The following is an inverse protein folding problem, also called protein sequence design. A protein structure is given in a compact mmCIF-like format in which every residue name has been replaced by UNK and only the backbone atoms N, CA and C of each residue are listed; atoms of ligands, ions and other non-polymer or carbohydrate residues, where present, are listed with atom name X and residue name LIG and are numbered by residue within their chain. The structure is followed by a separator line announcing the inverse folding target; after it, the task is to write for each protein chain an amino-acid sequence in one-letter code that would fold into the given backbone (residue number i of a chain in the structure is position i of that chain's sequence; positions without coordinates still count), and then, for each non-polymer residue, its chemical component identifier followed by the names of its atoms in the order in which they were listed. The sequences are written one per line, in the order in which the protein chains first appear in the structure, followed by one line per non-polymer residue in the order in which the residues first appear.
data_IF_477528650657
#
_entry.id   IF_477528650657
#
_cell.length_a   1.000
_cell.length_b   1.000
_cell.length_c   1.000
_cell.angle_alpha   90.00
_cell.angle_beta   90.00
_cell.angle_gamma   90.00
#
_symmetry.space_group_name_H-M   'P 1'
#
loop_
_entity.id
_entity.type
_entity.pdbx_description
1 polymer ?
#
# COMPACT_ATOMS: atom_id res chain seq x y z
N UNK A 1 -5.92 -4.79 -16.57
CA UNK A 1 -6.63 -4.17 -15.85
C UNK A 1 -6.54 -4.87 -14.38
N UNK A 2 -6.30 -3.79 -13.30
CA UNK A 2 -6.01 -4.38 -11.58
C UNK A 2 -6.58 -4.18 -11.20
N UNK A 3 -6.58 -5.06 -9.35
CA UNK A 3 -7.60 -5.19 -8.55
C UNK A 3 -7.21 -4.25 -7.52
N UNK A 4 -6.64 -3.46 -7.13
CA UNK A 4 -6.41 -2.81 -5.97
C UNK A 4 -7.65 -1.84 -5.39
N UNK A 5 -7.85 -2.23 -3.97
CA UNK A 5 -9.07 -1.96 -3.50
C UNK A 5 -9.08 -0.09 -3.10
N UNK A 6 -8.87 0.53 -4.16
CA UNK A 6 -8.66 1.76 -4.07
C UNK A 6 -9.85 2.44 -3.69
N UNK A 7 -9.94 3.29 -3.21
CA UNK A 7 -10.82 4.56 -2.90
C UNK A 7 -10.51 6.23 -2.82
N UNK A 8 -10.82 7.06 -2.69
CA UNK A 8 -11.12 8.31 -2.90
C UNK A 8 -10.18 8.49 -1.26
N UNK A 9 -9.51 9.86 -1.56
CA UNK A 9 -8.80 10.22 -0.89
C UNK A 9 -7.52 11.32 -1.03
N UNK A 10 -7.19 12.55 0.35
CA UNK A 10 -5.99 13.38 -0.03
C UNK A 10 -4.78 13.02 0.75
N UNK A 11 -4.10 11.96 -0.44
CA UNK A 11 -2.59 11.99 0.77
C UNK A 11 -1.53 13.04 0.26
N UNK A 12 -0.71 13.23 1.39
CA UNK A 12 0.49 13.99 1.26
C UNK A 12 1.61 13.66 1.32
N UNK A 13 2.83 13.90 0.80
CA UNK A 13 3.87 13.31 1.54
C UNK A 13 5.20 14.65 1.08
N UNK A 14 5.36 15.56 2.27
CA UNK A 14 6.44 16.68 2.17
C UNK A 14 7.75 16.23 3.39
N UNK A 15 8.64 17.80 2.88
CA UNK A 15 9.51 17.75 4.48
C UNK A 15 9.38 18.53 4.90
N UNK A 16 9.53 18.87 6.01
CA UNK A 16 8.93 19.64 7.59
C UNK A 16 10.14 19.27 8.66
N UNK A 17 10.61 20.32 8.29
CA UNK A 17 11.59 21.02 9.64
C UNK A 17 12.62 19.39 10.17
N UNK A 18 13.18 18.76 8.85
CA UNK A 18 14.20 17.71 9.33
C UNK A 18 13.42 16.38 9.46
N UNK A 19 11.96 16.77 9.14
CA UNK A 19 11.19 15.31 9.21
C UNK A 19 10.33 15.39 7.90
N UNK A 20 10.53 13.91 7.43
CA UNK A 20 9.44 13.03 6.32
C UNK A 20 8.32 12.66 7.06
N UNK A 21 7.09 13.74 6.60
CA UNK A 21 5.76 13.72 6.66
C UNK A 21 4.85 12.98 5.26
N UNK A 22 3.85 12.24 6.27
CA UNK A 22 3.28 11.45 5.49
C UNK A 22 1.75 12.15 5.86
N UNK A 23 0.60 12.76 5.21
CA UNK A 23 -0.53 12.70 5.43
C UNK A 23 -1.78 12.08 4.90
N UNK A 24 -2.36 11.61 5.43
CA UNK A 24 -4.06 10.97 4.42
C UNK A 24 -5.24 11.55 4.82
N UNK A 25 -5.69 12.52 4.20
CA UNK A 25 -6.82 12.82 4.58
C UNK A 25 -8.22 12.22 3.93
N UNK A 26 -9.72 11.52 4.46
CA UNK A 26 -10.89 11.39 3.78
C UNK A 26 -11.66 12.67 4.35
N UNK A 27 -12.33 13.06 2.57
CA UNK A 27 -12.91 14.42 2.86
C UNK A 27 -11.70 15.64 3.65
N UNK A 28 -12.69 15.55 5.01
CA UNK A 28 -11.50 17.25 5.42
C UNK A 28 -11.17 16.31 6.39
N UNK A 29 -11.28 15.01 6.82
CA UNK A 29 -10.79 14.53 8.10
C UNK A 29 -9.40 13.69 8.00
N UNK A 30 -8.93 14.29 8.57
CA UNK A 30 -7.23 13.58 9.21
C UNK A 30 -7.57 12.24 9.51
N UNK A 31 -7.56 10.75 8.75
CA UNK A 31 -7.37 9.26 9.26
C UNK A 31 -5.56 9.43 8.99
N UNK A 32 -5.00 9.85 8.79
CA UNK A 32 -3.34 8.99 8.61
C UNK A 32 -2.62 10.33 9.11
N UNK A 33 -1.52 10.17 9.98
CA UNK A 33 -0.32 11.18 10.36
C UNK A 33 1.35 10.07 10.42
N UNK A 34 1.71 9.78 9.41
CA UNK A 34 3.19 9.61 9.38
C UNK A 34 4.47 10.00 9.58
N UNK A 35 5.61 10.47 10.52
CA UNK A 35 6.33 10.72 10.15
C UNK A 35 7.55 10.30 10.24
N UNK A 36 8.64 10.63 9.54
CA UNK A 36 10.29 10.21 9.80
C UNK A 36 11.01 10.96 9.71
N UNK A 37 12.18 10.63 10.64
CA UNK A 37 13.29 11.48 10.23
C UNK A 37 13.95 11.70 8.96
N UNK A 38 13.95 12.86 7.99
CA UNK A 38 14.22 12.83 6.97
C UNK A 38 16.00 11.97 7.04
N UNK A 39 16.20 11.51 5.99
CA UNK A 39 17.22 10.89 5.02
C UNK A 39 18.35 10.24 6.62
N UNK A 40 17.79 9.64 7.41
CA UNK A 40 18.89 9.96 8.68
C UNK A 40 19.71 8.94 8.53
N UNK A 41 19.30 7.53 8.22
CA UNK A 41 20.22 6.51 7.69
C UNK A 41 19.84 6.20 6.29
N UNK A 42 21.30 6.18 5.67
CA UNK A 42 21.26 4.86 4.26
C UNK A 42 20.22 3.54 4.71
N UNK A 43 19.54 3.23 3.62
CA UNK A 43 18.83 1.89 3.62
C UNK A 43 19.62 1.00 2.24
N UNK A 44 20.25 -0.20 2.44
CA UNK A 44 20.74 -1.26 1.34
C UNK A 44 20.19 -1.01 0.60
N UNK A 45 20.65 -1.03 -1.00
CA UNK A 45 19.71 -0.86 -2.01
C UNK A 45 19.18 -2.50 -2.31
N UNK A 46 19.51 -3.13 -1.90
CA UNK A 46 19.24 -4.81 -2.43
C UNK A 46 18.39 -4.96 -0.90
N UNK A 47 18.63 -4.27 0.05
CA UNK A 47 17.19 -4.69 1.13
C UNK A 47 15.57 -3.68 0.27
N UNK A 48 16.15 -2.75 -0.15
CA UNK A 48 15.24 -1.72 -0.77
C UNK A 48 14.44 -2.60 -1.87
N UNK A 49 15.09 -3.05 -2.79
CA UNK A 49 15.13 -3.79 -3.93
C UNK A 49 14.27 -5.21 -3.53
N UNK A 50 14.19 -5.89 -2.88
CA UNK A 50 13.82 -6.93 -2.07
C UNK A 50 12.10 -6.42 -1.69
N UNK A 51 12.54 -5.51 -0.62
CA UNK A 51 11.12 -4.72 -0.01
C UNK A 51 10.08 -4.37 -1.23
N UNK A 52 10.44 -3.96 -2.09
CA UNK A 52 9.93 -3.00 -3.58
C UNK A 52 9.70 -4.17 -4.67
N UNK A 53 10.20 -5.26 -4.35
CA UNK A 53 10.30 -6.35 -5.69
C UNK A 53 8.96 -7.41 -5.19
N UNK A 54 8.41 -7.85 -4.04
CA UNK A 54 7.24 -8.54 -3.19
C UNK A 54 6.59 -8.15 -4.14
N UNK A 55 5.87 -9.94 -4.29
CA UNK A 55 4.75 -10.14 -5.40
C UNK A 55 3.27 -9.36 -4.53
N UNK A 56 2.73 -8.78 -5.19
CA UNK A 56 1.65 -8.18 -4.71
C UNK A 56 0.08 -8.85 -5.23
N UNK A 57 -0.45 -9.15 -3.91
CA UNK A 57 -1.76 -9.97 -4.13
C UNK A 57 -3.26 -8.91 -3.30
N UNK A 58 -4.19 -9.33 -4.32
CA UNK A 58 -5.04 -8.56 -4.26
C UNK A 58 -6.82 -9.30 -4.59
N UNK A 59 -7.58 -8.60 -4.02
CA UNK A 59 -8.86 -9.68 -4.25
C UNK A 59 -9.87 -8.72 -4.82
N UNK A 60 -10.26 -9.75 -6.80
CA UNK A 60 -10.75 -9.01 -7.65
C UNK A 60 -11.96 -9.57 -7.20
N UNK A 61 -12.98 -8.61 -6.88
CA UNK A 61 -14.28 -8.98 -7.02
C UNK A 61 -15.32 -8.06 -8.33
N UNK A 62 -15.88 -8.68 -8.93
CA UNK A 62 -17.27 -8.23 -9.51
C UNK A 62 -18.87 -8.62 -9.52
N UNK A 63 -19.18 -7.91 -9.41
CA UNK A 63 -20.45 -8.47 -8.93
C UNK A 63 -21.45 -8.71 -10.42
N UNK A 64 -22.11 -9.77 -10.56
CA UNK A 64 -23.02 -9.93 -11.60
C UNK A 64 -24.37 -9.23 -11.49
N UNK A 65 -25.03 -9.23 -12.65
CA UNK A 65 -26.44 -7.75 -12.53
C UNK A 65 -27.34 -8.60 -11.19
N UNK A 66 -27.30 -10.08 -10.90
CA UNK A 66 -27.99 -10.34 -9.72
C UNK A 66 -27.48 -9.78 -8.33
N UNK A 67 -25.91 -8.94 -8.08
CA UNK A 67 -25.63 -8.79 -7.06
C UNK A 67 -24.44 -9.65 -6.32
N UNK A 68 -25.04 -11.00 -7.17
CA UNK A 68 -23.82 -12.29 -6.65
C UNK A 68 -22.44 -12.13 -7.50
N UNK A 69 -21.73 -12.32 -6.61
CA UNK A 69 -20.27 -12.62 -7.32
C UNK A 69 -20.30 -13.29 -8.74
N UNK A 70 -19.77 -12.39 -9.40
CA UNK A 70 -19.21 -12.94 -10.89
C UNK A 70 -18.08 -13.14 -11.42
N UNK A 71 -17.15 -12.51 -10.33
CA UNK A 71 -15.61 -12.80 -10.38
C UNK A 71 -15.34 -12.45 -8.68
N UNK A 72 -14.87 -13.50 -8.36
CA UNK A 72 -14.55 -13.88 -7.13
C UNK A 72 -12.98 -14.25 -7.08
N UNK A 73 -12.01 -13.85 -7.53
CA UNK A 73 -10.60 -14.07 -7.42
C UNK A 73 -9.08 -13.65 -7.11
N UNK A 74 -8.35 -14.40 -6.13
CA UNK A 74 -7.17 -13.66 -5.48
C UNK A 74 -6.03 -13.82 -7.10
N UNK A 75 -5.90 -12.32 -7.13
CA UNK A 75 -4.86 -11.89 -8.23
C UNK A 75 -3.48 -11.83 -7.90
N UNK A 76 -2.47 -11.38 -8.48
CA UNK A 76 -1.09 -11.09 -8.00
C UNK A 76 -0.44 -10.74 -9.41
N UNK A 77 0.28 -9.25 -9.07
CA UNK A 77 1.19 -8.35 -9.76
C UNK A 77 2.25 -8.40 -9.30
N UNK A 78 3.76 -8.07 -10.52
CA UNK A 78 4.97 -7.97 -9.87
C UNK A 78 5.22 -6.92 -10.35
N UNK A 79 5.96 -5.77 -9.50
CA UNK A 79 7.46 -5.09 -10.06
C UNK A 79 8.09 -5.62 -10.95
N UNK A 80 8.31 -4.71 -11.91
CA UNK A 80 9.56 -5.67 -13.05
C UNK A 80 10.28 -3.94 -13.40
N UNK A 81 11.70 -4.06 -14.23
CA UNK A 81 12.39 -2.69 -14.46
C UNK A 81 12.61 -2.11 -13.30
N UNK A 82 12.66 -2.70 -12.61
CA UNK A 82 13.17 -1.73 -10.71
C UNK A 82 14.39 -1.09 -10.46
N UNK A 83 14.32 -0.21 -10.38
CA UNK A 83 15.63 0.75 -10.16
C UNK A 83 15.34 1.75 -9.26
N UNK A 84 16.17 1.25 -8.12
CA UNK A 84 16.09 2.34 -6.74
C UNK A 84 17.34 3.19 -6.80
N UNK A 85 16.81 4.33 -7.00
CA UNK A 85 17.34 5.27 -7.09
C UNK A 85 18.25 6.08 -5.29
N UNK A 86 16.91 5.81 -4.34
CA UNK A 86 17.89 6.47 -3.36
C UNK A 86 16.97 5.58 -2.07
N UNK A 87 17.69 4.93 -0.95
CA UNK A 87 16.89 4.61 0.19
C UNK A 87 17.61 4.80 1.58
N UNK A 88 16.23 5.45 2.50
CA UNK A 88 16.85 5.62 3.72
C UNK A 88 15.93 4.92 4.59
N UNK A 89 16.50 4.80 6.26
CA UNK A 89 15.44 4.48 7.50
C UNK A 89 15.95 5.74 8.19
N UNK A 90 15.26 5.15 9.13
CA UNK A 90 14.98 6.62 10.62
C UNK A 90 14.03 6.09 11.50
N UNK A 91 14.05 7.02 12.59
CA UNK A 91 12.82 6.73 13.51
C UNK A 91 11.75 7.30 13.05
N UNK A 92 10.30 6.51 13.45
CA UNK A 92 9.34 7.37 12.59
C UNK A 92 8.08 6.71 13.72
N UNK A 93 7.01 7.36 13.50
CA UNK A 93 5.80 7.18 13.88
C UNK A 93 4.63 7.19 13.29
N UNK A 94 3.55 6.41 13.30
CA UNK A 94 2.37 6.77 13.20
C UNK A 94 1.05 6.57 14.02
N UNK A 95 0.58 7.39 13.15
CA UNK A 95 -0.96 7.86 14.11
C UNK A 95 -1.98 8.10 13.22
N UNK A 96 -2.93 6.92 13.50
CA UNK A 96 -4.23 6.73 12.71
C UNK A 96 -5.46 7.05 13.55
N UNK A 97 -6.66 8.24 12.96
CA UNK A 97 -7.88 8.12 13.28
C UNK A 97 -8.94 7.20 12.89
N UNK A 98 -9.49 7.06 13.98
CA UNK A 98 -10.53 6.30 13.37
C UNK A 98 -11.73 7.09 12.43
N UNK A 99 -12.34 6.42 11.05
CA UNK A 99 -13.20 7.02 10.23
C UNK A 99 -13.73 5.81 9.55
N UNK A 100 -15.35 6.29 9.75
CA UNK A 100 -16.19 5.16 9.09
C UNK A 100 -16.18 4.47 7.36
N UNK A 101 -15.19 5.45 6.83
CA UNK A 101 -15.35 5.18 5.22
C UNK A 101 -14.05 5.07 5.19
N UNK A 102 -12.65 5.13 6.03
CA UNK A 102 -11.12 4.90 5.90
C UNK A 102 -10.78 4.31 7.08
N UNK A 103 -11.68 2.97 7.93
CA UNK A 103 -11.04 2.21 8.57
C UNK A 103 -9.76 1.66 8.89
N UNK A 104 -8.51 2.69 8.85
CA UNK A 104 -7.02 2.45 9.24
C UNK A 104 -6.75 2.12 10.37
N UNK A 105 -7.60 2.81 11.35
CA UNK A 105 -7.53 2.69 12.75
C UNK A 105 -8.26 1.04 13.28
N UNK A 106 -8.82 0.59 12.60
CA UNK A 106 -9.41 -0.91 12.65
C UNK A 106 -8.33 -1.96 12.97
N UNK A 107 -7.00 -1.27 12.57
CA UNK A 107 -5.46 -2.43 12.89
C UNK A 107 -4.86 -1.49 13.46
N UNK A 108 -4.57 -1.07 14.85
CA UNK A 108 -4.35 0.40 15.54
C UNK A 108 -3.11 -0.15 15.47
N UNK A 109 -2.41 1.00 15.81
CA UNK A 109 -0.52 0.80 16.02
C UNK A 109 0.06 0.33 17.48
N UNK A 110 0.55 -0.87 17.72
CA UNK A 110 0.87 -1.21 18.83
C UNK A 110 2.13 -1.25 19.09
N UNK A 111 2.92 -1.25 18.14
CA UNK A 111 4.53 -0.99 17.92
C UNK A 111 5.01 -0.42 16.45
N UNK A 112 5.76 0.43 16.12
CA UNK A 112 6.60 0.59 14.77
C UNK A 112 7.64 -0.37 15.29
N UNK A 113 7.76 -1.17 13.70
CA UNK A 113 9.03 -1.73 13.44
C UNK A 113 9.96 -1.74 12.95
N UNK A 114 9.60 -0.76 11.62
CA UNK A 114 10.05 -0.32 11.37
C UNK A 114 9.91 0.83 10.21
N UNK A 115 10.64 1.72 9.34
CA UNK A 115 10.47 2.40 8.05
C UNK A 115 11.46 2.73 7.32
N UNK A 116 10.94 2.74 5.66
CA UNK A 116 12.03 3.02 4.58
C UNK A 116 11.38 4.34 4.02
N UNK A 117 12.25 5.06 3.46
CA UNK A 117 11.65 5.97 2.22
C UNK A 117 12.58 6.22 1.42
N UNK A 118 12.08 5.14 0.13
CA UNK A 118 12.68 4.88 -1.29
C UNK A 118 12.48 5.56 -2.19
N UNK A 119 12.96 6.05 -3.15
CA UNK A 119 13.07 6.76 -4.47
C UNK A 119 13.00 5.31 -5.52
N UNK A 120 12.09 5.17 -6.14
CA UNK A 120 12.51 4.34 -7.16
C UNK A 120 12.28 4.85 -8.71
N UNK A 121 12.59 4.28 -10.16
CA UNK A 121 11.65 3.99 -11.25
C UNK A 121 11.10 2.67 -11.20
N UNK A 122 10.10 2.59 -11.52
CA UNK A 122 9.44 0.81 -11.87
C UNK A 122 8.32 0.66 -12.71
N UNK A 123 8.23 -1.26 -13.41
CA UNK A 123 7.22 -0.87 -14.01
C UNK A 123 5.78 -1.70 -13.46
N UNK A 124 4.60 -1.19 -13.51
CA UNK A 124 3.49 -2.07 -13.04
C UNK A 124 3.51 -2.81 -13.73
N UNK A 125 3.84 -4.35 -14.04
CA UNK A 125 2.90 -5.53 -14.78
C UNK A 125 1.52 -5.43 -14.67
N UNK A 126 0.88 -6.60 -15.89
CA UNK A 126 -0.36 -7.24 -15.76
C UNK A 126 -0.64 -7.71 -13.84
N UNK A 127 -2.06 -7.76 -13.95
CA UNK A 127 -2.27 -8.87 -12.88
C UNK A 127 -2.68 -9.99 -13.91
N UNK A 128 -2.22 -11.19 -12.82
CA UNK A 128 -2.68 -12.94 -13.12
C UNK A 128 -3.41 -13.57 -12.36
N UNK A 129 -4.81 -14.27 -12.16
CA UNK A 129 -5.13 -15.04 -11.18
C UNK A 129 -4.44 -15.90 -10.71
N UNK A 130 -4.21 -16.12 -9.79
CA UNK A 130 -3.77 -16.97 -8.71
C UNK A 130 -4.29 -18.34 -7.99
N UNK A 131 -5.83 -17.49 -8.20
CA UNK A 131 -6.88 -18.66 -7.27
C UNK A 131 -8.22 -18.10 -7.54
N UNK A 132 -9.16 -18.82 -8.10
CA UNK A 132 -10.72 -18.74 -7.82
C UNK A 132 -11.23 -19.64 -7.14
N UNK A 133 -12.30 -18.44 -6.17
CA UNK A 133 -13.14 -18.79 -5.33
C UNK A 133 -14.54 -19.51 -5.71
N UNK A 134 -14.86 -18.71 -6.91
CA UNK A 134 -16.15 -19.66 -7.43
C UNK A 134 -16.09 -21.04 -8.11
N UNK A 135 -14.51 -21.04 -8.05
CA UNK A 135 -14.39 -23.16 -8.66
C UNK A 135 -14.95 -23.97 -7.52
N UNK A 136 -15.85 -24.53 -8.35
CA UNK A 136 -16.57 -25.69 -7.46
C UNK A 136 -17.27 -25.31 -6.58
N UNK A 137 -18.00 -24.06 -6.89
CA UNK A 137 -19.14 -24.01 -6.47
C UNK A 137 -20.38 -24.28 -7.93
N UNK A 138 -21.02 -25.21 -7.34
CA UNK A 138 -21.96 -25.54 -8.81
C UNK A 138 -22.53 -24.40 -9.18
N UNK A 139 -23.17 -24.73 -10.53
CA UNK A 139 -24.44 -23.41 -10.82
C UNK A 139 -25.34 -24.18 -10.45
#
# INVERSE_FOLDING_TARGET
VAAYPKVIGSPALYVDSGALVGTLDHGTLRVATATMGYKHHELDRRDAEEQIGVPTFMLKTVPGYDGMPRVQELVRTRITDLTVKAAWTGPARLQLFQHVLAPLADLPVLEVVSASHIVTDLTLSGVEPVHDYLKGTAS
#
